data_IF_940459290543
#
_entry.id   IF_940459290543
#
_cell.length_a   1.000
_cell.length_b   1.000
_cell.length_c   1.000
_cell.angle_alpha   90.00
_cell.angle_beta   90.00
_cell.angle_gamma   90.00
#
_symmetry.space_group_name_H-M   'P 1'
#
loop_
_entity.id
_entity.type
_entity.pdbx_description
1 polymer ?
#
# COMPACT_ATOMS: atom_id res chain seq x y z
N UNK A 1 13.42 -25.45 8.10
CA UNK A 1 12.66 -26.13 6.87
C UNK A 1 13.40 -26.11 5.50
N UNK A 2 14.38 -26.85 4.95
CA UNK A 2 14.42 -26.35 3.92
C UNK A 2 13.11 -26.36 2.73
N UNK A 3 13.21 -25.06 2.06
CA UNK A 3 12.51 -24.32 1.18
C UNK A 3 12.81 -25.43 -0.33
N UNK A 4 12.13 -25.82 -0.73
CA UNK A 4 12.28 -27.53 -2.03
C UNK A 4 13.00 -25.97 -3.36
N UNK A 5 13.99 -26.35 -3.33
CA UNK A 5 14.15 -25.49 -4.38
C UNK A 5 13.94 -25.91 -5.97
N UNK A 6 13.29 -24.99 -6.34
CA UNK A 6 11.91 -25.44 -6.98
C UNK A 6 13.07 -26.41 -8.29
N UNK A 7 11.60 -26.69 -9.40
CA UNK A 7 11.96 -27.25 -10.79
C UNK A 7 12.93 -26.59 -11.61
N UNK A 8 14.24 -27.14 -12.33
CA UNK A 8 14.82 -27.20 -13.38
C UNK A 8 14.48 -27.95 -14.03
N UNK A 9 14.34 -27.32 -15.67
CA UNK A 9 14.24 -28.27 -16.82
C UNK A 9 15.74 -27.80 -17.52
N UNK A 10 16.45 -29.13 -17.97
CA UNK A 10 17.17 -29.25 -18.36
C UNK A 10 17.01 -29.82 -20.01
N UNK A 11 17.51 -29.33 -20.81
CA UNK A 11 17.37 -29.32 -22.63
C UNK A 11 18.59 -29.56 -23.07
N UNK A 12 19.09 -30.72 -23.48
CA UNK A 12 20.73 -31.00 -24.27
C UNK A 12 20.23 -32.36 -24.88
N UNK A 13 21.02 -32.36 -26.36
CA UNK A 13 21.03 -33.75 -26.71
C UNK A 13 22.04 -34.76 -26.55
N UNK A 14 23.07 -34.48 -25.90
CA UNK A 14 23.97 -35.12 -25.30
C UNK A 14 23.44 -35.79 -23.98
N UNK A 15 23.21 -37.00 -23.55
CA UNK A 15 22.96 -37.68 -22.28
C UNK A 15 24.09 -37.61 -21.00
N UNK A 16 25.45 -37.58 -21.79
CA UNK A 16 26.64 -37.24 -20.17
C UNK A 16 25.85 -35.79 -19.57
N UNK A 17 25.92 -35.21 -20.43
CA UNK A 17 25.85 -33.62 -20.10
C UNK A 17 24.33 -33.01 -19.56
N UNK A 18 23.16 -33.66 -20.25
CA UNK A 18 22.02 -33.81 -19.26
C UNK A 18 22.55 -34.29 -17.66
N UNK A 19 22.83 -35.89 -17.74
CA UNK A 19 23.22 -36.58 -16.55
C UNK A 19 24.08 -35.56 -15.32
N UNK A 20 25.25 -34.69 -16.06
CA UNK A 20 25.79 -33.87 -15.27
C UNK A 20 25.27 -32.92 -14.58
N UNK A 21 24.69 -32.30 -15.27
CA UNK A 21 23.83 -30.85 -14.83
C UNK A 21 22.70 -31.40 -13.72
N UNK A 22 22.05 -32.74 -13.98
CA UNK A 22 20.90 -33.10 -12.93
C UNK A 22 21.42 -33.58 -11.96
N UNK A 23 22.80 -34.21 -11.32
CA UNK A 23 23.70 -34.26 -10.62
C UNK A 23 24.18 -33.25 -10.14
N UNK A 24 24.64 -32.45 -10.50
CA UNK A 24 25.24 -30.85 -10.03
C UNK A 24 23.94 -29.71 -9.12
N UNK A 25 22.71 -29.79 -9.97
CA UNK A 25 21.78 -29.47 -9.67
C UNK A 25 21.05 -30.23 -8.46
N UNK A 26 20.55 -31.08 -8.49
CA UNK A 26 19.92 -32.01 -7.68
C UNK A 26 21.03 -32.19 -5.93
N UNK A 27 22.44 -32.35 -6.62
CA UNK A 27 23.03 -31.61 -4.66
C UNK A 27 23.06 -30.47 -4.26
N UNK A 28 22.37 -29.55 -5.12
CA UNK A 28 21.89 -27.94 -4.79
C UNK A 28 20.70 -27.85 -4.22
N UNK A 29 19.73 -28.97 -4.04
CA UNK A 29 18.41 -28.81 -3.63
C UNK A 29 17.66 -28.65 -5.06
N UNK A 30 17.54 -28.61 -6.24
CA UNK A 30 16.78 -28.59 -7.03
C UNK A 30 16.24 -29.52 -7.22
N UNK A 31 14.58 -29.68 -8.17
CA UNK A 31 14.59 -30.83 -8.84
C UNK A 31 14.73 -30.89 -9.57
N UNK A 32 15.07 -31.89 -11.18
CA UNK A 32 15.61 -31.59 -12.13
C UNK A 32 15.09 -32.71 -12.81
N UNK A 33 14.22 -31.87 -14.30
CA UNK A 33 13.79 -32.63 -15.12
C UNK A 33 14.35 -32.67 -16.37
N UNK A 34 15.43 -33.85 -17.49
CA UNK A 34 16.04 -33.98 -18.19
C UNK A 34 15.69 -34.12 -20.03
N UNK A 35 15.15 -33.50 -21.15
CA UNK A 35 14.82 -33.83 -22.17
C UNK A 35 15.92 -33.85 -23.06
N UNK A 36 15.39 -34.38 -24.31
CA UNK A 36 16.92 -34.72 -25.25
C UNK A 36 16.80 -34.14 -26.49
N UNK A 37 15.35 -33.35 -26.75
CA UNK A 37 14.83 -32.54 -27.75
C UNK A 37 14.00 -31.45 -27.10
N UNK A 38 14.38 -30.47 -28.46
CA UNK A 38 13.38 -29.44 -28.14
C UNK A 38 12.12 -29.19 -27.92
N UNK A 39 11.19 -30.68 -28.22
CA UNK A 39 9.84 -30.43 -28.58
C UNK A 39 8.89 -30.90 -27.29
N UNK A 40 10.19 -32.15 -26.81
CA UNK A 40 9.39 -32.94 -25.69
C UNK A 40 9.84 -31.52 -24.42
N UNK A 41 11.10 -30.89 -24.29
CA UNK A 41 10.95 -30.04 -23.28
C UNK A 41 10.47 -28.62 -23.25
N UNK A 42 9.64 -28.33 -24.75
CA UNK A 42 8.67 -27.17 -24.56
C UNK A 42 7.19 -28.50 -23.96
N UNK A 43 6.66 -29.23 -24.31
CA UNK A 43 5.92 -30.40 -23.73
C UNK A 43 5.88 -30.09 -22.21
N UNK A 44 6.91 -30.22 -21.92
CA UNK A 44 6.90 -30.34 -20.34
C UNK A 44 7.19 -28.97 -19.61
N UNK A 45 7.76 -27.86 -20.08
CA UNK A 45 7.88 -26.70 -19.90
C UNK A 45 6.16 -26.00 -19.72
N UNK A 46 5.93 -26.23 -20.80
CA UNK A 46 4.20 -26.15 -20.82
C UNK A 46 2.96 -26.90 -19.60
N UNK A 47 3.79 -27.65 -19.31
CA UNK A 47 3.02 -28.72 -18.22
C UNK A 47 3.03 -28.07 -16.83
N UNK A 48 4.67 -28.41 -16.27
CA UNK A 48 5.41 -28.03 -15.10
C UNK A 48 5.80 -26.03 -14.86
N UNK A 49 5.76 -25.57 -16.31
CA UNK A 49 5.90 -24.05 -16.02
C UNK A 49 7.02 -23.81 -14.84
N UNK A 50 8.72 -24.55 -15.27
CA UNK A 50 9.54 -24.44 -14.26
C UNK A 50 10.19 -22.66 -14.01
N UNK A 51 10.18 -22.47 -13.27
CA UNK A 51 10.90 -21.31 -13.23
C UNK A 51 12.39 -21.28 -13.98
N UNK A 52 13.02 -21.92 -14.17
CA UNK A 52 14.13 -22.08 -15.12
C UNK A 52 14.09 -23.19 -16.09
N UNK A 53 14.53 -22.92 -17.21
CA UNK A 53 15.14 -23.72 -18.20
C UNK A 53 16.60 -23.22 -18.21
N UNK A 54 17.24 -24.81 -18.46
CA UNK A 54 18.52 -24.27 -19.01
C UNK A 54 18.54 -25.60 -20.31
N UNK A 55 19.23 -25.07 -21.67
CA UNK A 55 18.70 -25.40 -22.83
C UNK A 55 20.13 -25.09 -23.99
N UNK A 56 20.46 -26.21 -24.32
CA UNK A 56 21.61 -26.25 -25.72
C UNK A 56 21.07 -25.81 -26.83
N UNK A 57 22.04 -24.81 -27.37
CA UNK A 57 21.96 -24.22 -28.42
C UNK A 57 21.70 -25.08 -29.65
N UNK A 58 22.25 -26.21 -30.06
CA UNK A 58 22.88 -26.96 -31.07
C UNK A 58 22.16 -28.16 -30.77
N UNK A 59 20.97 -28.61 -31.24
CA UNK A 59 20.02 -29.88 -30.89
C UNK A 59 19.56 -30.62 -32.63
N UNK A 60 19.90 -31.96 -32.54
CA UNK A 60 19.31 -32.12 -33.63
C UNK A 60 17.27 -31.78 -33.61
N UNK A 61 17.03 -32.00 -34.94
CA UNK A 61 15.64 -31.19 -34.74
C UNK A 61 14.94 -29.95 -34.97
N UNK A 62 14.91 -29.18 -33.41
CA UNK A 62 14.77 -28.24 -32.88
C UNK A 62 15.75 -27.61 -32.25
N UNK A 63 16.63 -26.59 -32.72
CA UNK A 63 17.53 -25.81 -32.17
C UNK A 63 17.28 -24.70 -30.87
N UNK A 64 18.32 -24.90 -29.93
CA UNK A 64 17.58 -23.76 -28.71
C UNK A 64 17.32 -22.33 -28.70
N UNK A 65 18.02 -21.87 -29.94
CA UNK A 65 17.51 -21.00 -30.12
C UNK A 65 16.09 -20.64 -30.93
N UNK A 66 15.22 -21.76 -31.42
CA UNK A 66 14.16 -21.93 -31.48
C UNK A 66 13.43 -22.22 -30.25
N UNK A 67 14.12 -22.82 -29.33
CA UNK A 67 12.93 -22.99 -27.96
C UNK A 67 12.93 -21.60 -27.41
N UNK A 68 13.78 -21.16 -27.27
CA UNK A 68 13.84 -19.63 -26.70
C UNK A 68 12.50 -18.65 -26.53
N UNK A 69 11.87 -18.29 -27.74
CA UNK A 69 11.09 -17.71 -28.00
C UNK A 69 9.91 -17.80 -27.30
N UNK A 70 9.67 -19.79 -27.88
CA UNK A 70 8.45 -20.10 -27.27
C UNK A 70 8.47 -20.72 -26.20
N UNK A 71 9.19 -20.47 -24.99
CA UNK A 71 9.20 -20.59 -23.85
C UNK A 71 8.97 -19.03 -23.38
N UNK A 72 8.96 -18.22 -23.97
CA UNK A 72 8.52 -16.97 -23.21
C UNK A 72 7.20 -16.92 -23.85
N UNK A 73 6.70 -17.62 -24.63
CA UNK A 73 5.29 -17.76 -25.50
C UNK A 73 4.44 -18.33 -24.43
N UNK A 74 5.11 -19.43 -23.74
CA UNK A 74 4.33 -19.93 -22.75
C UNK A 74 4.60 -19.34 -21.60
N UNK A 75 5.21 -18.82 -20.95
CA UNK A 75 5.25 -17.65 -19.60
C UNK A 75 6.86 -16.94 -20.04
N UNK A 76 6.39 -15.81 -19.80
CA UNK A 76 7.49 -15.08 -19.80
C UNK A 76 8.68 -14.45 -18.40
N UNK A 77 8.04 -15.54 -17.23
CA UNK A 77 8.85 -15.02 -16.12
C UNK A 77 9.86 -16.20 -16.03
N UNK A 78 9.22 -17.43 -17.08
CA UNK A 78 10.61 -18.22 -17.33
C UNK A 78 11.73 -17.55 -17.80
N UNK A 79 13.08 -18.26 -16.60
CA UNK A 79 14.42 -17.75 -16.97
C UNK A 79 14.58 -18.80 -17.98
N UNK A 80 15.49 -18.57 -18.82
CA UNK A 80 16.07 -19.02 -20.07
C UNK A 80 17.57 -18.70 -20.03
N UNK A 81 18.71 -19.90 -19.35
CA UNK A 81 20.07 -20.33 -19.28
C UNK A 81 20.19 -21.62 -20.64
N UNK A 82 21.32 -20.64 -21.23
CA UNK A 82 21.63 -21.15 -22.53
C UNK A 82 23.07 -22.04 -22.42
N UNK A 83 23.56 -23.44 -22.67
CA UNK A 83 24.57 -23.94 -22.30
C UNK A 83 24.80 -24.41 -23.68
N UNK A 84 26.13 -24.10 -24.06
CA UNK A 84 26.39 -24.62 -25.34
C UNK A 84 28.07 -24.44 -25.71
N UNK A 85 28.33 -25.61 -26.27
CA UNK A 85 30.14 -25.73 -27.04
C UNK A 85 30.65 -24.60 -28.28
N UNK A 86 29.48 -24.00 -28.68
CA UNK A 86 29.87 -22.56 -29.94
C UNK A 86 29.56 -21.85 -29.19
N UNK A 87 30.15 -21.28 -28.31
CA UNK A 87 30.25 -19.95 -27.17
C UNK A 87 31.13 -19.15 -28.31
N UNK A 88 30.52 -18.06 -29.40
CA UNK A 88 31.09 -16.81 -30.13
C UNK A 88 29.96 -15.81 -29.38
N UNK A 89 30.83 -14.59 -29.41
CA UNK A 89 30.00 -13.14 -29.12
C UNK A 89 29.05 -13.16 -29.70
N UNK A 90 29.11 -13.38 -31.30
CA UNK A 90 27.55 -13.20 -32.20
C UNK A 90 26.87 -14.24 -31.55
N UNK A 91 26.77 -15.33 -31.33
CA UNK A 91 25.62 -16.91 -30.67
C UNK A 91 25.38 -15.85 -29.50
N UNK A 92 25.74 -15.46 -28.51
CA UNK A 92 25.86 -15.02 -27.53
C UNK A 92 24.78 -13.92 -27.37
N UNK A 93 24.98 -13.14 -28.07
CA UNK A 93 24.38 -11.92 -28.46
C UNK A 93 22.84 -12.37 -29.12
N UNK A 94 23.12 -13.12 -29.78
CA UNK A 94 21.64 -13.32 -30.42
C UNK A 94 20.74 -14.61 -29.54
N UNK A 95 21.14 -15.38 -28.51
CA UNK A 95 20.59 -15.71 -27.84
C UNK A 95 20.19 -14.68 -26.79
N UNK A 96 20.74 -13.46 -26.09
CA UNK A 96 20.36 -12.83 -24.98
C UNK A 96 19.12 -11.89 -25.83
N UNK A 97 19.25 -11.34 -27.40
CA UNK A 97 18.09 -11.04 -28.07
C UNK A 97 16.91 -11.59 -28.29
N UNK A 98 17.34 -12.93 -28.36
CA UNK A 98 15.62 -13.98 -28.60
C UNK A 98 15.34 -13.92 -27.17
N UNK A 99 16.05 -13.81 -25.79
CA UNK A 99 15.18 -13.70 -24.46
C UNK A 99 15.52 -14.75 -23.71
N UNK A 100 17.16 -15.11 -23.78
CA UNK A 100 18.59 -16.01 -22.83
C UNK A 100 18.40 -14.83 -22.02
N UNK A 101 17.85 -15.26 -20.81
CA UNK A 101 18.54 -14.75 -19.26
C UNK A 101 20.12 -14.67 -19.09
N UNK A 102 20.83 -15.31 -19.67
CA UNK A 102 22.22 -15.63 -19.31
C UNK A 102 22.82 -16.75 -20.10
N UNK A 103 24.67 -17.01 -20.49
CA UNK A 103 24.58 -17.56 -21.38
C UNK A 103 26.49 -18.23 -20.57
N UNK A 104 26.30 -19.76 -20.69
CA UNK A 104 27.50 -20.77 -20.33
C UNK A 104 27.99 -20.97 -21.49
N UNK A 105 29.46 -20.95 -21.41
CA UNK A 105 30.22 -21.87 -22.46
C UNK A 105 30.67 -23.41 -22.25
N UNK A 106 30.38 -24.47 -22.94
CA UNK A 106 31.01 -25.61 -22.85
C UNK A 106 32.54 -25.74 -23.25
N UNK A 107 33.58 -26.25 -21.54
CA UNK A 107 33.22 -26.73 -20.54
C UNK A 107 33.15 -25.99 -19.70
N UNK A 108 32.30 -26.24 -18.87
CA UNK A 108 32.11 -25.56 -17.63
C UNK A 108 32.59 -26.07 -16.12
N UNK A 109 32.47 -25.42 -15.37
CA UNK A 109 32.66 -26.27 -13.79
C UNK A 109 31.33 -26.23 -13.30
N UNK A 110 31.23 -27.15 -11.81
CA UNK A 110 30.08 -27.21 -11.30
C UNK A 110 29.65 -25.85 -10.90
N UNK A 111 30.57 -24.89 -10.10
CA UNK A 111 30.22 -24.22 -9.44
C UNK A 111 29.93 -23.02 -10.51
N UNK A 112 30.40 -22.58 -11.44
CA UNK A 112 29.63 -21.98 -12.77
C UNK A 112 28.15 -21.95 -12.67
N UNK A 113 27.83 -23.16 -13.24
CA UNK A 113 26.21 -24.18 -13.40
C UNK A 113 25.17 -23.28 -12.31
N UNK A 114 26.25 -24.16 -10.97
CA UNK A 114 25.37 -23.50 -9.65
C UNK A 114 25.16 -22.30 -10.00
N UNK A 115 26.39 -21.04 -9.53
CA UNK A 115 25.95 -19.48 -9.95
C UNK A 115 24.80 -19.33 -10.74
N UNK A 116 24.91 -19.56 -11.92
CA UNK A 116 24.04 -18.86 -12.97
C UNK A 116 22.80 -19.78 -12.85
N UNK A 117 22.62 -20.71 -12.36
CA UNK A 117 21.06 -21.24 -11.96
C UNK A 117 20.69 -20.77 -10.67
N UNK A 118 21.39 -20.36 -9.81
CA UNK A 118 20.82 -19.34 -8.62
C UNK A 118 21.10 -18.29 -8.60
N UNK A 119 21.28 -17.47 -10.23
CA UNK A 119 21.33 -16.13 -10.28
C UNK A 119 19.56 -16.32 -10.65
N UNK A 120 19.59 -17.04 -11.88
CA UNK A 120 18.23 -17.10 -12.39
C UNK A 120 17.04 -17.68 -11.74
N UNK A 121 17.05 -18.35 -10.69
CA UNK A 121 15.91 -18.48 -10.25
C UNK A 121 15.75 -17.19 -8.46
N UNK A 122 16.92 -16.44 -8.81
CA UNK A 122 16.35 -15.00 -7.79
C UNK A 122 16.06 -14.21 -8.90
N UNK A 123 16.06 -14.00 -9.94
CA UNK A 123 15.77 -13.04 -11.20
C UNK A 123 14.14 -13.67 -11.13
N UNK A 124 13.50 -15.09 -10.98
CA UNK A 124 12.45 -15.83 -11.41
C UNK A 124 11.71 -15.03 -9.97
N UNK A 125 12.12 -15.02 -8.82
CA UNK A 125 11.65 -14.66 -7.57
C UNK A 125 10.68 -13.26 -7.84
N UNK A 126 11.81 -12.54 -7.91
CA UNK A 126 11.67 -11.16 -7.86
C UNK A 126 10.83 -10.90 -8.99
N UNK A 127 10.62 -11.44 -10.49
CA UNK A 127 9.79 -10.98 -11.24
C UNK A 127 8.32 -11.46 -10.44
N UNK A 128 8.50 -12.85 -9.85
CA UNK A 128 6.68 -13.04 -9.46
C UNK A 128 6.17 -11.99 -8.35
N UNK A 129 7.32 -11.45 -7.37
CA UNK A 129 6.69 -10.83 -6.27
C UNK A 129 6.57 -9.50 -7.03
N UNK A 130 7.32 -9.05 -7.97
CA UNK A 130 6.77 -7.44 -8.70
C UNK A 130 5.63 -7.80 -9.48
N UNK A 131 5.11 -8.93 -9.92
CA UNK A 131 4.11 -8.81 -10.80
C UNK A 131 2.51 -9.19 -9.99
N UNK A 132 2.74 -9.89 -8.35
CA UNK A 132 1.85 -9.75 -7.67
C UNK A 132 1.61 -8.59 -6.86
N UNK A 133 2.64 -7.88 -6.83
CA UNK A 133 2.61 -6.43 -6.15
C UNK A 133 2.11 -5.67 -7.48
N UNK A 134 2.02 -5.97 -8.26
CA UNK A 134 1.39 -4.81 -9.72
C UNK A 134 -0.65 -5.68 -9.64
N UNK A 135 -0.47 -6.79 -9.43
CA UNK A 135 -1.77 -7.37 -9.59
C UNK A 135 -2.72 -6.96 -8.22
N UNK A 136 -2.10 -6.93 -7.19
CA UNK A 136 -2.22 -6.58 -5.62
C UNK A 136 -3.06 -5.12 -5.63
N UNK A 137 -1.92 -4.41 -6.65
CA UNK A 137 -2.15 -2.73 -6.43
C UNK A 137 -3.62 -2.54 -7.32
N UNK A 138 -3.41 -3.33 -8.56
CA UNK A 138 -4.49 -2.94 -9.39
C UNK A 138 -5.94 -3.38 -9.08
N UNK A 139 -5.83 -4.58 -8.40
CA UNK A 139 -6.94 -5.11 -7.81
C UNK A 139 -7.65 -4.10 -6.29
N UNK A 140 -6.69 -3.35 -6.05
CA UNK A 140 -7.22 -2.39 -4.64
C UNK A 140 -7.76 -1.16 -5.43
N UNK A 141 -7.35 -0.61 -6.36
CA UNK A 141 -7.89 -0.13 -7.37
C UNK A 141 -8.82 0.30 -7.68
N UNK A 142 -9.16 -0.99 -8.51
CA UNK A 142 -10.56 -1.06 -8.77
C UNK A 142 -11.42 -1.08 -7.55
N UNK A 143 -11.12 -1.75 -6.39
CA UNK A 143 -12.06 -1.81 -5.34
C UNK A 143 -12.14 -0.57 -4.67
N UNK A 144 -11.47 0.01 -5.00
CA UNK A 144 -11.27 1.66 -4.67
C UNK A 144 -12.52 2.73 -5.07
N UNK A 145 -12.34 2.32 -6.40
CA UNK A 145 -13.35 3.28 -7.48
C UNK A 145 -14.43 2.45 -6.99
N UNK A 146 -15.02 1.56 -7.32
CA UNK A 146 -16.22 0.43 -7.08
C UNK A 146 -16.55 1.32 -5.73
N UNK A 147 -16.02 1.37 -4.68
CA UNK A 147 -16.48 1.88 -2.94
C UNK A 147 -16.83 2.93 -3.20
N UNK A 148 -16.28 4.28 -3.61
CA UNK A 148 -16.06 5.78 -4.18
C UNK A 148 -17.79 6.05 -4.35
N UNK A 149 -17.30 5.17 -5.69
CA UNK A 149 -18.98 5.24 -6.99
C UNK A 149 -20.13 4.95 -5.49
N UNK A 150 -19.81 4.04 -4.90
CA UNK A 150 -21.00 3.53 -3.87
C UNK A 150 -21.49 4.55 -3.12
N UNK A 151 -20.22 5.14 -2.55
CA UNK A 151 -20.14 5.89 -1.35
C UNK A 151 -20.95 7.05 -1.82
N UNK A 152 -20.61 7.62 -2.93
CA UNK A 152 -21.15 9.11 -3.33
C UNK A 152 -22.82 8.93 -4.25
N UNK A 153 -23.05 7.83 -4.48
CA UNK A 153 -24.58 7.44 -5.11
C UNK A 153 -25.51 7.41 -4.08
N UNK A 154 -25.02 7.20 -2.91
CA UNK A 154 -25.85 7.03 -1.56
C UNK A 154 -26.70 8.12 -0.90
N UNK A 155 -25.51 9.07 -0.86
CA UNK A 155 -26.24 10.62 -0.64
C UNK A 155 -26.55 11.05 -1.58
N UNK A 156 -26.24 11.20 -2.63
CA UNK A 156 -26.60 11.59 -4.24
C UNK A 156 -28.31 11.32 -4.02
N UNK A 157 -28.52 9.75 -4.12
CA UNK A 157 -30.47 9.29 -3.93
C UNK A 157 -31.14 9.72 -3.24
N UNK A 158 -30.61 10.22 -1.91
CA UNK A 158 -31.14 10.63 -0.43
C UNK A 158 -31.42 11.86 -1.12
N UNK A 159 -30.46 13.25 -1.44
CA UNK A 159 -30.40 14.58 -1.71
C UNK A 159 -32.12 14.43 -2.88
N UNK A 160 -31.73 13.76 -3.96
CA UNK A 160 -32.81 13.66 -5.28
C UNK A 160 -34.20 13.15 -4.72
N UNK A 161 -34.33 12.32 -3.76
CA UNK A 161 -35.59 11.66 -3.11
C UNK A 161 -36.24 13.15 -2.20
N UNK A 162 -35.20 13.70 -1.29
CA UNK A 162 -35.56 15.09 -0.42
C UNK A 162 -35.81 16.19 -1.76
N UNK A 163 -35.82 15.84 -2.53
CA UNK A 163 -36.02 17.37 -3.74
C UNK A 163 -37.58 16.47 -4.65
N UNK A 164 -37.48 15.59 -4.68
CA UNK A 164 -38.63 15.33 -4.92
C UNK A 164 -39.89 15.15 -4.16
N UNK A 165 -39.82 14.75 -2.68
CA UNK A 165 -40.27 15.70 -1.76
C UNK A 165 -41.06 16.64 -2.00
N UNK A 166 -40.09 17.46 -1.61
CA UNK A 166 -40.28 19.20 -1.74
C UNK A 166 -40.99 19.67 -2.59
N UNK A 167 -40.99 19.12 -4.37
CA UNK A 167 -41.48 19.36 -5.32
C UNK A 167 -43.12 19.06 -5.13
N UNK A 168 -43.56 18.16 -4.18
CA UNK A 168 -44.96 17.24 -4.29
C UNK A 168 -45.90 18.37 -3.32
N UNK A 169 -45.49 19.24 -2.02
CA UNK A 169 -45.43 19.67 -0.73
C UNK A 169 -46.20 21.07 -1.71
N UNK A 170 -47.21 21.07 -0.90
CA UNK A 170 -48.25 22.38 -1.14
C UNK A 170 -47.69 23.82 -0.33
N UNK A 171 -48.12 24.83 -0.41
CA UNK A 171 -47.73 26.25 0.07
C UNK A 171 -48.45 26.48 1.32
N UNK A 172 -49.17 25.33 2.08
CA UNK A 172 -49.94 25.17 3.44
C UNK A 172 -48.62 25.70 5.04
N UNK A 173 -49.08 26.28 5.49
CA UNK A 173 -48.28 26.50 7.14
C UNK A 173 -48.00 25.73 7.70
N UNK A 174 -48.72 24.65 7.73
CA UNK A 174 -47.98 23.63 8.32
C UNK A 174 -46.92 22.51 7.57
N UNK A 175 -46.92 22.73 6.30
CA UNK A 175 -45.71 22.38 5.76
C UNK A 175 -44.49 23.06 5.36
N UNK A 176 -44.28 24.59 6.05
CA UNK A 176 -43.35 25.13 6.30
C UNK A 176 -42.72 24.72 6.92
N UNK A 177 -42.62 24.03 8.32
CA UNK A 177 -41.92 23.51 8.77
C UNK A 177 -41.08 22.28 8.28
N UNK A 178 -42.51 21.09 7.92
CA UNK A 178 -41.64 20.11 7.03
C UNK A 178 -40.40 21.05 5.75
N UNK A 179 -40.97 21.52 4.92
CA UNK A 179 -40.21 21.87 3.83
C UNK A 179 -38.54 22.70 4.36
N UNK A 180 -38.13 22.96 5.92
CA UNK A 180 -37.22 23.70 6.27
C UNK A 180 -36.32 21.93 6.49
N UNK A 181 -36.93 21.36 7.36
CA UNK A 181 -36.57 20.01 7.62
C UNK A 181 -36.03 19.07 6.11
N UNK A 182 -36.12 19.29 5.35
CA UNK A 182 -35.66 18.63 4.01
C UNK A 182 -34.93 19.11 3.40
N UNK A 183 -34.53 20.28 4.07
CA UNK A 183 -33.60 21.31 3.10
C UNK A 183 -32.47 21.50 3.94
N UNK A 184 -32.43 21.31 5.24
CA UNK A 184 -31.69 20.59 6.10
C UNK A 184 -30.73 19.83 5.76
N UNK A 185 -31.83 18.44 6.00
CA UNK A 185 -31.45 16.84 5.35
C UNK A 185 -30.70 17.11 4.06
N UNK A 186 -31.03 18.19 3.12
CA UNK A 186 -30.17 17.85 1.56
C UNK A 186 -28.99 18.79 1.93
N UNK A 187 -28.75 19.47 2.62
CA UNK A 187 -27.89 20.33 3.05
C UNK A 187 -26.62 19.54 4.25
N UNK A 188 -27.38 19.00 4.74
CA UNK A 188 -26.17 17.93 5.29
C UNK A 188 -25.89 16.45 4.79
N UNK A 189 -26.48 16.15 3.58
CA UNK A 189 -25.74 15.03 2.49
C UNK A 189 -25.24 15.54 1.81
N UNK A 190 -25.16 16.79 1.49
CA UNK A 190 -24.48 17.45 0.80
C UNK A 190 -22.79 17.76 1.14
N UNK A 191 -23.12 18.20 2.18
CA UNK A 191 -21.55 18.31 2.94
C UNK A 191 -21.16 17.13 3.56
N UNK A 192 -21.72 15.91 3.51
CA UNK A 192 -21.33 14.57 3.55
C UNK A 192 -20.42 14.15 1.97
N UNK A 193 -21.28 14.44 0.88
CA UNK A 193 -20.65 14.50 -0.39
C UNK A 193 -18.91 15.06 -0.34
N UNK A 194 -19.27 16.74 -0.12
CA UNK A 194 -18.28 17.16 0.08
C UNK A 194 -16.70 16.58 0.77
N UNK A 195 -17.36 15.86 2.44
CA UNK A 195 -16.49 15.27 3.06
C UNK A 195 -15.62 13.80 2.22
N UNK A 196 -16.29 13.48 1.41
CA UNK A 196 -16.00 12.14 1.02
C UNK A 196 -15.20 12.56 -0.07
N UNK A 197 -15.26 13.33 -1.22
CA UNK A 197 -14.61 14.31 -2.52
C UNK A 197 -13.36 14.67 -2.07
N UNK A 198 -13.27 15.55 -0.43
CA UNK A 198 -11.88 15.70 0.07
C UNK A 198 -10.87 14.75 0.30
N UNK A 199 -11.75 13.27 1.34
CA UNK A 199 -10.85 12.41 1.59
C UNK A 199 -10.19 11.60 -0.05
N UNK A 200 -11.04 11.49 -1.15
CA UNK A 200 -10.31 11.04 -2.04
C UNK A 200 -9.61 11.84 -2.46
N UNK A 201 -9.74 13.15 -2.59
CA UNK A 201 -8.98 14.02 -3.52
C UNK A 201 -7.31 13.64 -2.62
N UNK A 202 -7.61 13.79 -1.24
CA UNK A 202 -6.38 13.40 0.01
C UNK A 202 -5.33 12.47 -0.32
N UNK A 203 -6.42 11.08 -0.61
CA UNK A 203 -5.66 10.27 -1.07
C UNK A 203 -5.27 10.24 -1.94
N UNK A 204 -5.67 10.66 -3.42
CA UNK A 204 -5.14 10.17 -4.61
C UNK A 204 -3.84 11.30 -4.51
N UNK A 205 -3.93 12.60 -4.02
CA UNK A 205 -2.40 13.43 -3.81
C UNK A 205 -1.62 12.53 -3.48
N UNK A 206 -1.70 11.92 -2.57
CA UNK A 206 -0.94 10.88 -1.29
C UNK A 206 -0.12 9.76 -2.63
N UNK A 207 -0.88 9.66 -3.47
CA UNK A 207 -0.80 8.37 -5.04
C UNK A 207 0.78 9.00 -5.41
N UNK A 208 0.71 10.34 -5.81
CA UNK A 208 1.58 11.23 -6.47
C UNK A 208 3.11 11.44 -5.56
N UNK A 209 4.26 11.00 -6.61
CA UNK A 209 5.40 11.59 -6.04
C UNK A 209 5.70 13.04 -6.70
N UNK A 210 4.83 13.68 -5.79
CA UNK A 210 4.92 15.07 -6.27
C UNK A 210 5.63 15.40 -5.08
N UNK A 211 6.88 16.24 -5.15
CA UNK A 211 7.84 17.08 -4.05
C UNK A 211 7.26 17.49 -3.50
N UNK A 212 6.87 17.44 -2.35
CA UNK A 212 6.20 18.45 -1.46
C UNK A 212 6.65 18.75 -0.45
N UNK A 213 6.87 20.54 -0.25
CA UNK A 213 7.85 21.27 0.16
C UNK A 213 7.70 20.84 1.99
N UNK A 214 8.66 19.90 2.54
CA UNK A 214 8.65 19.56 3.89
C UNK A 214 9.07 20.71 4.51
N UNK A 215 8.41 21.84 5.16
CA UNK A 215 9.41 22.69 6.02
C UNK A 215 9.05 22.31 7.52
N UNK A 216 9.59 23.53 8.32
CA UNK A 216 9.57 23.34 9.60
C UNK A 216 8.63 23.49 10.37
N UNK A 217 7.90 22.70 10.89
CA UNK A 217 5.92 22.96 11.31
C UNK A 217 6.17 22.57 12.87
N UNK A 218 5.62 23.85 13.61
CA UNK A 218 4.89 23.49 15.16
C UNK A 218 3.90 23.30 15.76
N UNK A 219 3.42 21.84 15.71
CA UNK A 219 2.31 20.99 15.86
C UNK A 219 0.88 21.50 16.61
N UNK A 220 1.84 22.78 17.52
CA UNK A 220 0.63 23.13 18.56
C UNK A 220 -0.22 23.98 17.90
N UNK A 221 0.48 24.79 16.73
CA UNK A 221 -0.42 25.45 16.15
C UNK A 221 -1.14 24.98 15.34
N UNK A 222 -1.26 24.02 14.78
CA UNK A 222 -1.85 23.32 13.50
C UNK A 222 -3.36 23.01 14.54
N UNK A 223 -2.59 22.24 15.72
CA UNK A 223 -3.88 21.24 17.08
C UNK A 223 -4.55 22.55 17.30
N UNK A 224 -4.48 23.95 17.99
CA UNK A 224 -4.86 24.88 18.23
C UNK A 224 -5.79 25.45 17.06
N UNK A 225 -5.48 25.56 15.47
CA UNK A 225 -6.50 25.83 14.84
C UNK A 225 -7.78 25.33 14.58
N UNK A 226 -7.32 23.56 14.44
CA UNK A 226 -8.27 22.47 14.79
C UNK A 226 -8.99 22.79 15.63
N UNK A 227 -8.97 22.61 17.09
CA UNK A 227 -9.54 22.57 18.03
C UNK A 227 -10.16 24.04 18.30
N UNK A 228 -9.76 25.44 17.50
CA UNK A 228 -10.73 26.44 17.45
C UNK A 228 -11.85 26.55 16.87
N UNK A 229 -11.97 25.74 15.71
CA UNK A 229 -12.70 25.67 14.30
C UNK A 229 -13.94 24.44 14.88
N UNK A 230 -13.46 23.58 15.64
CA UNK A 230 -14.55 22.72 16.46
C UNK A 230 -14.81 23.00 17.71
N UNK A 231 -14.48 24.51 18.46
CA UNK A 231 -15.38 24.57 19.81
C UNK A 231 -16.88 24.64 19.92
N UNK A 232 -17.51 25.32 18.90
CA UNK A 232 -18.82 25.35 19.06
C UNK A 232 -19.39 24.04 19.14
N UNK A 233 -19.34 23.37 17.48
CA UNK A 233 -19.38 21.47 17.78
C UNK A 233 -19.12 21.02 19.67
N UNK A 234 -18.34 21.17 19.63
CA UNK A 234 -17.82 20.29 20.95
C UNK A 234 -18.77 21.09 22.63
N UNK A 235 -18.73 22.20 22.00
CA UNK A 235 -19.88 23.00 22.99
C UNK A 235 -20.97 22.52 22.94
N UNK A 236 -21.65 22.31 21.69
CA UNK A 236 -23.04 21.32 21.15
C UNK A 236 -23.23 20.10 21.84
N UNK A 237 -22.71 19.16 21.83
CA UNK A 237 -22.40 18.42 22.31
C UNK A 237 -21.63 18.22 23.95
N UNK A 238 -21.57 19.61 24.88
CA UNK A 238 -20.85 19.00 26.04
C UNK A 238 -19.94 18.87 26.44
N UNK A 239 -18.65 18.71 25.75
CA UNK A 239 -17.96 18.00 25.38
C UNK A 239 -16.33 19.63 25.59
N UNK A 240 -15.64 19.01 26.46
CA UNK A 240 -14.25 20.05 27.01
C UNK A 240 -13.31 18.99 25.92
N UNK A 241 -12.42 20.27 25.19
CA UNK A 241 -11.58 20.48 24.38
C UNK A 241 -10.38 20.81 24.74
N UNK A 242 -9.04 20.37 24.90
CA UNK A 242 -8.04 20.51 26.01
C UNK A 242 -6.75 20.57 24.67
N UNK A 243 -5.44 21.53 24.03
CA UNK A 243 -4.45 21.50 23.95
C UNK A 243 -3.66 21.68 24.83
N UNK A 244 -2.98 20.94 25.44
CA UNK A 244 -1.65 20.46 26.18
C UNK A 244 -0.50 20.21 25.61
N UNK A 245 -0.39 20.99 24.26
CA UNK A 245 0.85 21.36 23.62
C UNK A 245 1.70 22.13 23.91
N UNK A 246 2.83 22.66 24.01
CA UNK A 246 3.70 23.29 24.04
C UNK A 246 4.10 24.10 23.15
N UNK A 247 4.38 25.13 22.65
CA UNK A 247 5.03 25.85 21.45
C UNK A 247 6.32 25.32 21.59
N UNK A 248 6.56 25.44 20.13
CA UNK A 248 7.97 24.83 20.05
C UNK A 248 8.82 23.67 20.31
N UNK A 249 7.47 22.81 21.32
CA UNK A 249 7.73 21.23 21.53
C UNK A 249 7.79 19.97 20.84
N UNK A 250 6.65 20.70 20.03
CA UNK A 250 6.58 19.51 19.05
C UNK A 250 6.38 19.88 17.31
N UNK A 251 8.07 19.75 17.48
CA UNK A 251 8.34 20.55 15.92
C UNK A 251 8.65 19.67 14.91
N UNK A 252 8.62 19.18 13.70
CA UNK A 252 8.75 18.34 12.83
C UNK A 252 8.74 19.08 11.74
N UNK A 253 9.86 17.88 10.25
CA UNK A 253 9.51 18.17 9.14
C UNK A 253 8.77 17.79 8.40
N UNK A 254 7.43 18.49 7.66
CA UNK A 254 6.55 18.12 7.24
C UNK A 254 5.73 18.87 5.96
N UNK A 255 4.63 18.37 5.13
CA UNK A 255 3.50 19.34 4.43
C UNK A 255 2.68 19.66 5.48
N UNK A 256 2.95 21.28 6.09
CA UNK A 256 1.64 21.62 6.74
C UNK A 256 0.11 21.06 6.42
N UNK A 257 -0.44 20.76 5.05
CA UNK A 257 -1.80 20.51 4.96
C UNK A 257 -1.76 19.00 5.54
N UNK A 258 -0.65 18.40 4.87
CA UNK A 258 -1.01 16.88 5.06
C UNK A 258 -0.68 16.69 7.05
N UNK A 259 0.10 17.32 7.67
CA UNK A 259 -0.44 17.51 8.98
C UNK A 259 -1.76 17.61 9.45
N UNK A 260 -2.25 18.81 9.11
CA UNK A 260 -3.59 19.37 9.57
C UNK A 260 -4.41 18.01 9.25
N UNK A 261 -4.57 18.12 7.94
CA UNK A 261 -5.41 16.42 7.69
C UNK A 261 -5.22 15.41 8.89
N UNK A 262 -3.97 15.20 9.18
CA UNK A 262 -3.97 14.23 9.94
C UNK A 262 -4.57 14.49 11.48
N UNK A 263 -4.53 15.48 12.14
CA UNK A 263 -5.01 15.63 12.88
C UNK A 263 -6.20 16.46 13.52
N UNK A 264 -6.50 16.74 11.92
CA UNK A 264 -8.13 17.00 11.70
C UNK A 264 -8.98 16.06 11.87
N UNK A 265 -8.43 14.72 11.15
CA UNK A 265 -9.11 13.04 11.00
C UNK A 265 -9.18 12.82 12.78
N UNK A 266 -7.99 12.92 13.05
CA UNK A 266 -8.26 12.66 14.79
C UNK A 266 -8.96 13.33 15.90
N UNK A 267 -9.21 14.48 15.80
CA UNK A 267 -9.54 15.34 16.59
C UNK A 267 -11.23 14.85 16.56
N UNK A 268 -11.43 15.18 14.86
CA UNK A 268 -13.06 15.17 14.91
C UNK A 268 -13.35 13.52 15.07
N UNK A 269 -12.66 12.59 14.76
CA UNK A 269 -13.17 10.84 14.94
C UNK A 269 -13.32 11.19 16.98
N UNK A 270 -12.05 12.00 17.28
CA UNK A 270 -12.64 12.19 18.93
C UNK A 270 -13.57 13.01 19.70
N UNK A 271 -14.29 13.96 19.04
CA UNK A 271 -15.23 14.66 19.31
C UNK A 271 -16.61 13.92 19.00
N UNK A 272 -16.45 13.11 17.67
CA UNK A 272 -17.94 12.37 16.61
C UNK A 272 -17.91 11.17 17.14
N UNK A 273 -16.81 10.77 18.31
CA UNK A 273 -17.06 9.05 19.29
C UNK A 273 -17.23 9.42 20.28
N UNK A 274 -17.36 10.86 20.97
CA UNK A 274 -17.09 10.97 22.39
C UNK A 274 -18.77 11.03 23.10
N UNK A 275 -18.63 10.78 24.27
CA UNK A 275 -20.03 10.94 24.83
C UNK A 275 -20.27 12.86 25.70
N UNK A 276 -21.70 12.58 25.67
CA UNK A 276 -21.74 13.42 26.06
C UNK A 276 -21.19 14.09 27.64
N UNK A 277 -20.89 15.45 27.78
CA UNK A 277 -19.38 15.40 28.96
C UNK A 277 -18.33 15.29 28.84
N UNK A 278 -18.39 14.36 27.97
CA UNK A 278 -16.38 13.95 27.87
C UNK A 278 -15.87 15.21 26.99
N UNK A 279 -14.35 14.43 27.20
CA UNK A 279 -13.56 15.10 26.83
C UNK A 279 -12.64 14.77 25.82
N UNK A 280 -11.87 15.80 24.86
CA UNK A 280 -10.77 14.90 24.39
C UNK A 280 -9.36 16.11 24.10
N UNK A 281 -8.49 15.44 24.86
CA UNK A 281 -7.22 16.16 25.38
C UNK A 281 -5.78 15.35 24.40
N UNK A 282 -5.20 16.73 23.80
CA UNK A 282 -4.15 16.47 23.03
C UNK A 282 -2.68 16.65 23.61
N UNK A 283 -1.88 16.03 23.57
CA UNK A 283 -0.80 16.01 24.30
C UNK A 283 0.69 15.80 23.86
N UNK A 284 1.94 16.45 23.85
CA UNK A 284 2.82 16.10 23.11
C UNK A 284 4.01 15.77 23.61
N UNK A 285 5.12 15.20 23.77
CA UNK A 285 6.18 15.10 24.00
C UNK A 285 7.54 15.26 22.89
N UNK A 286 8.82 15.47 23.27
CA UNK A 286 9.80 15.17 22.37
C UNK A 286 10.88 14.84 22.65
N UNK A 287 11.36 13.78 22.40
CA UNK A 287 13.13 12.59 23.00
C UNK A 287 13.10 12.30 21.49
N UNK A 288 14.62 11.89 21.96
CA UNK A 288 15.17 11.02 21.34
C UNK A 288 15.25 11.36 19.84
N UNK A 289 15.33 11.95 19.29
CA UNK A 289 14.93 12.82 18.11
C UNK A 289 13.55 12.48 17.15
N UNK A 290 12.54 12.30 18.12
CA UNK A 290 11.17 11.68 17.57
C UNK A 290 10.17 12.77 18.47
N UNK A 291 9.23 12.95 18.04
CA UNK A 291 7.96 14.17 18.63
C UNK A 291 6.40 12.81 18.71
N UNK A 292 6.01 12.78 19.19
CA UNK A 292 5.34 12.06 20.45
C UNK A 292 3.66 12.72 20.16
N UNK A 293 2.56 12.73 19.81
CA UNK A 293 1.68 13.98 19.98
C UNK A 293 0.32 12.83 20.15
N UNK A 294 -0.52 12.64 21.18
CA UNK A 294 -1.48 11.75 21.51
C UNK A 294 -3.00 12.81 21.51
N UNK A 295 -3.96 12.09 20.75
CA UNK A 295 -5.44 12.41 20.83
C UNK A 295 -5.97 11.34 21.58
N UNK A 296 -6.60 11.96 22.78
CA UNK A 296 -7.16 11.15 23.73
C UNK A 296 -8.40 11.47 23.93
N UNK A 297 -9.56 10.66 23.92
CA UNK A 297 -11.12 10.57 23.50
C UNK A 297 -11.33 10.17 25.17
N UNK A 298 -12.43 10.38 26.08
CA UNK A 298 -13.24 9.34 26.58
C UNK A 298 -14.82 9.09 25.92
N UNK A 299 -14.86 8.90 25.22
CA UNK A 299 -15.51 8.39 24.08
C UNK A 299 -16.35 6.98 24.27
N UNK A 300 -16.66 6.21 23.51
CA UNK A 300 -17.17 4.68 22.94
C UNK A 300 -16.28 3.55 23.36
N UNK A 301 -15.35 4.21 23.17
CA UNK A 301 -13.78 3.18 22.91
C UNK A 301 -14.03 2.22 21.61
N UNK A 302 -13.15 1.11 21.11
CA UNK A 302 -12.96 0.56 20.18
C UNK A 302 -12.56 -0.93 21.17
N UNK A 303 -13.45 -2.00 20.75
CA UNK A 303 -13.56 -3.33 20.64
C UNK A 303 -11.91 -3.73 20.71
N UNK A 304 -11.45 -4.90 21.03
CA UNK A 304 -9.75 -5.20 20.94
C UNK A 304 -9.63 -5.91 19.34
N UNK A 305 -10.59 -6.95 19.28
CA UNK A 305 -10.91 -7.44 18.13
C UNK A 305 -11.04 -6.60 16.76
N UNK A 306 -11.57 -4.95 16.79
CA UNK A 306 -11.18 -4.17 15.51
C UNK A 306 -10.15 -3.37 15.81
N UNK A 307 -9.23 -2.82 16.84
CA UNK A 307 -8.32 -2.17 16.86
C UNK A 307 -7.12 -2.52 15.60
N UNK A 308 -6.69 -3.20 15.52
CA UNK A 308 -6.34 -3.89 13.94
C UNK A 308 -6.67 -3.55 12.64
N UNK A 309 -7.94 -3.02 12.77
CA UNK A 309 -8.86 -3.34 11.28
C UNK A 309 -9.11 -1.70 10.99
N UNK A 310 -8.82 -0.97 12.23
CA UNK A 310 -9.45 0.35 11.93
C UNK A 310 -8.82 1.19 10.89
N UNK A 311 -7.71 1.19 10.76
CA UNK A 311 -6.89 1.68 10.07
C UNK A 311 -6.76 0.66 8.52
N UNK A 312 -7.85 -0.25 8.34
CA UNK A 312 -7.79 -0.45 6.89
C UNK A 312 -8.71 0.29 6.41
N UNK A 313 -8.53 0.45 4.88
CA UNK A 313 -9.68 0.93 4.29
C UNK A 313 -10.80 0.71 4.27
N UNK A 314 -11.68 1.69 4.07
CA UNK A 314 -13.41 1.20 4.16
C UNK A 314 -13.80 0.43 5.64
N UNK A 315 -12.86 0.06 6.29
CA UNK A 315 -13.11 -0.52 7.96
C UNK A 315 -14.31 0.41 8.55
N UNK A 316 -15.14 -0.14 9.18
CA UNK A 316 -16.13 0.79 10.05
C UNK A 316 -16.81 -0.32 11.09
N UNK A 317 -16.68 0.13 12.58
CA UNK A 317 -17.22 -0.77 13.77
C UNK A 317 -18.62 -0.82 13.70
N UNK A 318 -19.23 -1.90 12.72
CA UNK A 318 -20.63 -1.47 12.74
C UNK A 318 -21.33 -2.20 14.36
N UNK A 319 -21.96 -1.31 15.02
CA UNK A 319 -22.48 -2.07 16.71
C UNK A 319 -23.82 -1.20 16.69
N UNK A 320 -24.96 -1.87 17.51
CA UNK A 320 -26.00 -1.34 17.82
C UNK A 320 -26.24 -0.28 18.49
N UNK A 321 -24.58 0.19 19.12
CA UNK A 321 -24.50 1.67 19.94
C UNK A 321 -24.08 2.80 19.24
N UNK A 322 -23.28 2.75 17.82
CA UNK A 322 -23.05 3.46 17.26
C UNK A 322 -24.41 4.25 16.48
N UNK A 323 -24.50 5.33 17.14
CA UNK A 323 -25.61 6.85 16.36
C UNK A 323 -25.20 6.39 15.12
N UNK A 324 -25.96 6.39 13.99
CA UNK A 324 -25.26 6.82 12.56
C UNK A 324 -24.82 7.59 12.58
N UNK A 325 -23.59 7.59 12.40
CA UNK A 325 -22.29 8.22 12.23
C UNK A 325 -21.85 8.52 11.10
N UNK A 326 -22.33 8.85 10.15
CA UNK A 326 -22.02 8.98 8.90
C UNK A 326 -20.19 9.39 8.48
N UNK A 327 -19.82 8.66 7.86
CA UNK A 327 -18.06 8.53 7.66
C UNK A 327 -17.25 7.68 6.71
N UNK A 328 -16.71 7.70 6.07
CA UNK A 328 -16.08 7.47 4.93
C UNK A 328 -15.73 6.09 5.21
N UNK A 329 -14.79 6.04 6.37
CA UNK A 329 -14.15 4.78 6.78
C UNK A 329 -12.76 4.65 6.16
N UNK A 330 -12.36 6.46 5.88
CA UNK A 330 -10.91 7.12 5.20
C UNK A 330 -9.94 7.19 5.69
N UNK A 331 -10.39 8.28 6.94
CA UNK A 331 -10.13 9.37 7.67
C UNK A 331 -8.27 8.11 8.11
N UNK A 332 -8.74 7.46 9.41
CA UNK A 332 -7.98 6.80 9.69
C UNK A 332 -6.51 5.99 8.79
N UNK A 333 -7.12 5.22 7.53
CA UNK A 333 -6.10 5.26 6.60
C UNK A 333 -5.38 6.52 6.14
N UNK A 334 -5.76 7.36 6.07
CA UNK A 334 -5.06 8.61 5.33
C UNK A 334 -4.00 8.89 6.68
N UNK A 335 -4.58 8.95 7.69
CA UNK A 335 -3.74 9.25 9.13
C UNK A 335 -2.30 8.81 8.88
N UNK A 336 -2.95 7.12 9.08
CA UNK A 336 -1.61 6.08 8.70
C UNK A 336 -0.84 6.35 7.30
N UNK A 337 -1.37 6.43 6.40
CA UNK A 337 -0.40 7.04 4.99
C UNK A 337 0.48 8.38 5.50
N UNK A 338 -0.35 9.43 5.62
CA UNK A 338 0.40 10.38 6.30
C UNK A 338 1.69 10.44 6.64
N UNK A 339 1.13 9.70 8.59
CA UNK A 339 2.54 9.46 8.90
C UNK A 339 3.71 8.45 8.54
N UNK A 340 3.18 7.78 7.61
CA UNK A 340 4.70 6.81 7.18
C UNK A 340 5.62 7.86 5.98
N UNK A 341 4.29 8.60 4.97
CA UNK A 341 4.98 9.21 4.18
C UNK A 341 6.22 10.17 4.90
N UNK A 342 6.04 11.02 6.16
CA UNK A 342 6.51 11.77 7.20
C UNK A 342 7.85 10.97 8.18
N UNK A 343 7.76 9.25 7.95
CA UNK A 343 8.50 8.69 8.20
C UNK A 343 8.44 7.85 9.45
N UNK A 344 7.06 8.43 10.11
CA UNK A 344 6.72 8.03 11.24
C UNK A 344 5.85 6.89 11.45
N UNK A 345 4.31 6.98 12.45
CA UNK A 345 3.44 6.19 12.77
C UNK A 345 2.31 6.70 13.36
N UNK A 346 1.73 5.51 13.62
CA UNK A 346 0.15 5.62 14.11
C UNK A 346 0.02 4.57 14.77
N UNK A 347 -0.38 4.55 16.26
CA UNK A 347 -1.47 3.67 17.08
C UNK A 347 -2.30 3.89 17.50
N UNK A 348 -2.92 2.85 18.18
CA UNK A 348 -4.35 3.15 19.19
C UNK A 348 -3.83 2.27 20.17
N UNK A 349 -4.33 3.27 21.67
CA UNK A 349 -4.34 2.20 22.67
C UNK A 349 -6.37 2.81 22.75
N UNK A 350 -7.07 1.98 22.99
CA UNK A 350 -8.34 1.93 23.08
C UNK A 350 -9.42 0.51 24.33
N UNK A 351 -9.77 1.24 25.29
CA UNK A 351 -10.99 0.14 25.87
C UNK A 351 -12.44 0.65 25.44
N UNK A 352 -13.22 0.23 25.29
CA UNK A 352 -14.56 -0.23 25.28
C UNK A 352 -15.22 0.67 26.32
N UNK A 353 -15.92 1.60 25.76
CA UNK A 353 -16.73 2.02 27.29
C UNK A 353 -15.88 2.80 27.89
N UNK A 354 -14.73 2.73 27.93
CA UNK A 354 -13.45 4.16 28.73
C UNK A 354 -13.37 5.22 27.47
N UNK A 355 -12.88 4.81 26.43
CA UNK A 355 -11.73 5.74 25.51
C UNK A 355 -10.89 4.82 24.76
N UNK A 356 -10.78 6.53 23.70
CA UNK A 356 -9.25 5.80 22.72
C UNK A 356 -8.08 6.92 22.98
N UNK A 357 -6.82 6.57 22.49
CA UNK A 357 -6.03 7.28 22.76
C UNK A 357 -5.36 6.93 20.93
N UNK A 358 -5.47 7.86 20.53
CA UNK A 358 -4.21 7.68 19.11
C UNK A 358 -3.47 8.27 19.10
N UNK A 359 -1.94 7.41 19.18
CA UNK A 359 -0.32 8.22 19.28
C UNK A 359 0.07 8.42 18.04
N UNK A 360 0.58 9.43 17.54
CA UNK A 360 0.99 9.83 16.35
C UNK A 360 2.63 10.02 16.59
N UNK A 361 3.65 9.01 16.09
CA UNK A 361 5.15 9.60 16.32
C UNK A 361 5.40 9.94 14.82
N UNK A 362 6.55 10.94 14.87
CA UNK A 362 6.95 11.42 13.67
C UNK A 362 8.06 12.36 14.35
N UNK A 363 9.04 11.75 13.25
CA UNK A 363 10.92 12.69 13.22
C UNK A 363 10.54 14.08 13.72
N UNK A 364 11.39 14.15 14.95
CA UNK A 364 11.33 15.62 15.26
C UNK A 364 12.75 15.92 14.10
N UNK A 365 12.23 17.95 14.01
CA UNK A 365 12.70 18.76 13.38
C UNK A 365 14.10 18.69 13.81
N UNK A 366 14.89 19.03 13.02
CA UNK A 366 16.36 18.49 13.26
C UNK A 366 16.86 19.76 12.45
N UNK A 367 17.55 20.94 12.64
CA UNK A 367 18.13 21.83 12.04
C UNK A 367 19.70 21.28 11.28
N UNK A 368 19.54 21.39 10.16
CA UNK A 368 20.79 20.72 8.97
C UNK A 368 22.31 21.49 9.94
N UNK A 369 22.48 21.07 10.44
CA UNK A 369 24.56 21.92 10.70
C UNK A 369 25.02 22.18 9.57
N UNK A 370 25.50 23.33 9.54
CA UNK A 370 25.91 23.82 7.89
C UNK A 370 27.07 22.94 7.80
N UNK A 371 27.78 21.58 8.11
CA UNK A 371 28.83 20.54 7.99
C UNK A 371 28.44 19.54 7.65
N UNK A 372 26.77 19.21 7.51
CA UNK A 372 26.53 18.31 6.54
C UNK A 372 26.17 18.96 5.03
N UNK A 373 26.24 19.99 4.77
CA UNK A 373 26.27 20.24 3.48
C UNK A 373 27.70 20.35 3.21
N UNK A 374 28.75 20.58 3.61
CA UNK A 374 30.02 20.32 3.16
C UNK A 374 30.38 18.51 2.51
N UNK A 375 29.99 17.94 3.01
CA UNK A 375 30.01 16.55 3.13
C UNK A 375 29.16 15.70 1.74
N UNK A 376 28.29 16.28 1.19
CA UNK A 376 27.00 16.19 0.43
C UNK A 376 27.87 16.47 -1.07
N UNK A 377 28.55 17.58 -1.53
CA UNK A 377 29.26 18.02 -2.69
C UNK A 377 30.34 18.30 -3.05
N UNK A 378 30.93 16.43 -2.87
CA UNK A 378 32.34 15.62 -3.14
C UNK A 378 32.09 14.04 -3.82
N UNK A 379 31.61 14.06 -4.46
CA UNK A 379 31.83 12.76 -5.60
C UNK A 379 31.35 12.51 -6.74
#
# INVERSE_FOLDING_TARGET
MSEAAGTVVVIDDDYAMRLSCRKILEKSGFHVETFEDGIQGLEAIARLKPPLVVVDLKMPGMSGMEVIPRVRDIDPLIVVVVITGYATIDTAVEAMQNGAYDFLPKPFSPDELRLIVKRGMERHRLALESRQAEIERELMRRRFVTFVSHQLQTPLVAIHQYLDVLKQLDDSPEVQARRQEWFDRCLKRTEELQGIIRDWLTLSQLEGELARERVRVDLHQIVGDILATYEQMARAESLTLENRLRENTCVVRGDRNCLSVLFDNLIVNAIKYNRPGGRVTVEGRAGNGEVFVSVQDTGIGIPEKYQAMIFDEFFRVKGEGAKTTTGTGLGLPICRRIAREVGGAVTVESQENVGSTFVVRLPAFREETAEAKAAGCGL
#
